data_IF_828976755933
#
_entry.id   IF_828976755933
#
_cell.length_a   1.000
_cell.length_b   1.000
_cell.length_c   1.000
_cell.angle_alpha   90.00
_cell.angle_beta   90.00
_cell.angle_gamma   90.00
#
_symmetry.space_group_name_H-M   'P 1'
#
loop_
_entity.id
_entity.type
_entity.pdbx_description
1 polymer ?
#
# COMPACT_ATOMS: atom_id res chain seq x y z
N UNK A 1 -17.15 -25.72 -4.73
CA UNK A 1 -16.38 -24.87 -3.88
C UNK A 1 -15.96 -23.51 -4.55
N UNK A 2 -16.65 -22.58 -3.95
CA UNK A 2 -16.70 -21.20 -4.34
C UNK A 2 -15.49 -20.44 -5.17
N UNK A 3 -14.86 -20.53 -5.87
CA UNK A 3 -13.84 -19.81 -6.47
C UNK A 3 -14.25 -18.04 -6.58
N UNK A 4 -13.70 -17.85 -5.27
CA UNK A 4 -13.46 -15.99 -4.77
C UNK A 4 -12.23 -16.04 -5.60
N UNK A 5 -12.24 -15.57 -6.97
CA UNK A 5 -11.00 -15.14 -7.61
C UNK A 5 -10.35 -14.29 -6.63
N UNK A 6 -8.71 -14.72 -6.88
CA UNK A 6 -7.99 -14.08 -5.63
C UNK A 6 -8.35 -12.71 -6.05
N UNK A 7 -8.75 -11.72 -5.12
CA UNK A 7 -8.91 -10.24 -4.52
C UNK A 7 -7.28 -9.50 -5.18
N UNK A 8 -7.67 -8.77 -5.53
CA UNK A 8 -5.88 -7.74 -5.97
C UNK A 8 -6.65 -6.31 -5.62
N UNK A 9 -5.15 -5.66 -4.98
CA UNK A 9 -5.07 -4.56 -4.69
C UNK A 9 -4.17 -3.46 -5.42
N UNK A 10 -3.98 -2.72 -5.93
CA UNK A 10 -3.04 -1.53 -6.46
C UNK A 10 -2.10 -1.10 -5.68
N UNK A 11 -1.10 -1.33 -5.16
CA UNK A 11 -0.32 -0.90 -4.03
C UNK A 11 0.35 0.34 -5.14
N UNK A 12 0.75 1.89 -4.93
CA UNK A 12 0.78 2.87 -5.33
C UNK A 12 2.30 3.48 -4.36
N UNK A 13 3.47 4.07 -4.97
CA UNK A 13 4.54 4.63 -4.01
C UNK A 13 4.56 5.72 -5.02
N UNK A 14 5.14 6.81 -3.95
CA UNK A 14 4.94 8.43 -4.47
C UNK A 14 6.36 8.69 -3.93
N UNK A 15 7.14 9.72 -4.85
CA UNK A 15 7.82 10.45 -4.22
C UNK A 15 9.44 9.23 -4.46
N UNK A 16 10.38 9.76 -3.07
CA UNK A 16 11.11 9.05 -2.63
C UNK A 16 10.88 7.72 -2.62
N UNK A 17 9.79 7.10 -2.05
CA UNK A 17 9.54 5.71 -1.82
C UNK A 17 9.57 4.89 -3.36
N UNK A 18 9.04 5.54 -3.95
CA UNK A 18 9.08 4.59 -5.31
C UNK A 18 10.57 4.63 -6.19
N UNK A 19 11.29 5.70 -5.49
CA UNK A 19 12.54 6.15 -6.10
C UNK A 19 13.82 5.03 -5.21
N UNK A 20 13.43 4.71 -3.98
CA UNK A 20 14.22 3.80 -3.45
C UNK A 20 13.56 2.56 -3.54
N UNK A 21 12.46 2.09 -3.94
CA UNK A 21 11.84 0.73 -3.69
C UNK A 21 11.60 0.47 -5.08
N UNK A 22 11.93 1.20 -6.37
CA UNK A 22 12.43 0.98 -8.03
C UNK A 22 11.26 0.54 -8.55
N UNK A 23 10.06 1.21 -7.78
CA UNK A 23 8.92 0.83 -9.07
C UNK A 23 7.34 2.12 -8.18
N UNK A 24 6.84 2.70 -8.88
CA UNK A 24 5.73 3.22 -8.94
C UNK A 24 4.85 2.48 -8.39
N UNK A 25 4.35 1.64 -9.08
CA UNK A 25 2.96 0.78 -8.82
C UNK A 25 3.14 -0.84 -8.60
N UNK A 26 2.17 -1.36 -7.74
CA UNK A 26 2.68 -2.84 -8.42
C UNK A 26 1.08 -3.54 -7.66
N UNK A 27 0.90 -5.01 -8.27
CA UNK A 27 -0.73 -5.58 -8.04
C UNK A 27 0.13 -6.26 -6.92
N UNK A 28 -0.87 -6.86 -5.77
CA UNK A 28 -0.60 -7.48 -4.75
C UNK A 28 -1.92 -8.35 -4.88
N UNK A 29 -1.73 -9.63 -4.82
CA UNK A 29 -2.96 -10.36 -4.29
C UNK A 29 -3.34 -10.67 -2.97
N UNK A 30 -4.32 -10.53 -2.76
CA UNK A 30 -5.41 -10.54 -1.60
C UNK A 30 -5.83 -11.84 -1.56
N UNK A 31 -5.05 -12.67 -1.12
CA UNK A 31 -4.91 -14.51 -0.09
C UNK A 31 -5.59 -14.25 0.98
N UNK A 32 -5.03 -13.33 1.66
CA UNK A 32 -6.14 -13.10 2.85
C UNK A 32 -6.58 -11.71 3.44
N UNK A 33 -7.82 -11.66 4.39
CA UNK A 33 -7.54 -9.78 4.82
C UNK A 33 -6.12 -9.27 5.28
N UNK A 34 -5.52 -8.38 4.66
CA UNK A 34 -4.45 -7.52 4.97
C UNK A 34 -4.52 -6.19 5.44
N UNK A 35 -3.87 -5.27 6.07
CA UNK A 35 -3.75 -4.16 6.37
C UNK A 35 -2.47 -3.44 5.75
N UNK A 36 -2.76 -2.14 5.70
CA UNK A 36 -1.50 -1.64 4.60
C UNK A 36 0.21 -1.64 5.77
N UNK A 37 -0.22 -2.14 7.05
CA UNK A 37 0.78 -1.86 8.12
C UNK A 37 1.50 -3.57 7.19
N UNK A 38 0.84 -4.38 7.38
CA UNK A 38 1.72 -5.88 7.17
C UNK A 38 2.12 -5.66 5.74
N UNK A 39 1.63 -4.98 4.69
CA UNK A 39 2.00 -4.86 3.53
C UNK A 39 2.77 -4.25 3.79
N UNK A 40 3.08 -2.93 3.80
CA UNK A 40 4.17 -2.23 4.08
C UNK A 40 5.59 -3.23 4.71
N UNK A 41 5.53 -3.64 5.66
CA UNK A 41 6.54 -5.11 6.18
C UNK A 41 6.71 -5.98 4.85
N UNK A 42 5.54 -6.76 4.58
CA UNK A 42 5.67 -8.04 3.63
C UNK A 42 6.82 -7.28 2.33
N UNK A 43 6.51 -6.43 1.98
CA UNK A 43 6.82 -5.69 0.56
C UNK A 43 8.62 -4.61 1.15
N UNK A 44 8.72 -5.07 2.47
CA UNK A 44 9.83 -4.36 3.12
C UNK A 44 10.48 -3.01 2.53
N UNK A 45 9.40 -2.09 2.86
CA UNK A 45 9.32 -0.57 1.68
C UNK A 45 10.40 0.00 2.72
N UNK A 46 10.74 0.76 1.64
CA UNK A 46 12.39 2.11 2.58
C UNK A 46 11.51 3.09 3.83
N UNK A 47 11.97 3.19 4.54
CA UNK A 47 11.83 4.25 5.73
C UNK A 47 10.79 3.95 6.79
N UNK A 48 10.31 4.61 7.28
CA UNK A 48 9.48 4.44 8.67
C UNK A 48 8.34 4.94 7.77
N UNK A 49 7.40 3.73 8.43
CA UNK A 49 5.78 3.67 8.02
C UNK A 49 4.93 4.92 8.83
N UNK A 50 5.39 5.25 10.20
CA UNK A 50 5.33 6.14 11.09
C UNK A 50 5.50 7.46 10.25
N UNK A 51 6.37 7.90 9.09
CA UNK A 51 6.20 9.07 9.00
C UNK A 51 5.66 9.32 7.24
N UNK A 52 5.03 7.99 7.11
CA UNK A 52 4.46 7.99 5.95
C UNK A 52 3.05 7.69 5.75
N UNK A 53 2.18 8.19 5.34
CA UNK A 53 0.67 8.33 5.34
C UNK A 53 0.39 7.71 4.32
N UNK A 54 -1.11 6.99 4.73
CA UNK A 54 -1.33 5.40 3.70
C UNK A 54 -2.60 6.53 3.37
N UNK A 55 -3.23 6.26 2.66
CA UNK A 55 -4.68 6.51 1.64
C UNK A 55 -5.13 4.91 0.61
N UNK A 56 -6.21 5.00 1.12
CA UNK A 56 -6.85 3.72 0.41
C UNK A 56 -8.07 4.56 -0.76
N UNK A 57 -8.34 4.19 -1.81
CA UNK A 57 -9.67 4.82 -2.73
C UNK A 57 -9.14 6.26 -2.56
N UNK A 58 -8.01 6.88 -2.87
CA UNK A 58 -7.36 8.26 -2.47
C UNK A 58 -8.30 8.93 -1.37
N UNK A 59 -8.54 8.32 0.01
CA UNK A 59 -8.95 8.71 1.50
C UNK A 59 -7.96 8.05 2.59
N UNK A 60 -7.31 9.44 2.93
CA UNK A 60 -6.67 9.31 4.12
C UNK A 60 -7.41 7.99 4.66
N UNK A 61 -6.63 7.25 5.27
CA UNK A 61 -6.89 5.56 6.19
C UNK A 61 -5.83 5.14 7.01
N UNK A 62 -6.21 4.77 7.77
CA UNK A 62 -5.43 4.17 8.99
C UNK A 62 -4.06 3.43 8.45
N UNK A 63 -3.19 2.97 8.90
CA UNK A 63 -2.45 1.80 8.52
C UNK A 63 -2.98 0.10 9.07
N UNK A 64 -3.68 0.42 9.52
CA UNK A 64 -4.49 -0.85 10.49
C UNK A 64 -5.90 -1.19 9.47
N UNK A 65 -6.18 0.13 8.59
CA UNK A 65 -7.15 -0.26 7.66
C UNK A 65 -7.37 -1.48 7.00
N UNK A 66 -8.50 -2.57 6.83
CA UNK A 66 -8.28 -3.68 6.68
C UNK A 66 -8.65 -3.48 5.02
N UNK A 67 -7.91 -3.83 4.06
CA UNK A 67 -7.86 -3.85 2.68
C UNK A 67 -8.93 -4.63 1.48
N UNK A 68 -9.24 -4.27 1.06
CA UNK A 68 -10.62 -5.16 0.22
C UNK A 68 -10.05 -5.48 -1.25
N UNK A 69 -11.16 -6.34 -1.81
CA UNK A 69 -10.14 -6.31 -3.28
C UNK A 69 -10.67 -5.37 -4.55
N UNK A 70 -10.19 -4.95 -4.75
CA UNK A 70 -10.31 -3.68 -5.71
C UNK A 70 -9.59 -2.26 -5.18
N UNK A 71 -9.16 -2.55 -3.88
CA UNK A 71 -8.68 -1.18 -3.53
C UNK A 71 -7.37 -0.52 -4.04
N UNK A 72 -7.35 0.22 -3.76
CA UNK A 72 -6.03 0.79 -4.40
C UNK A 72 -5.41 1.62 -3.21
N UNK A 73 -4.17 1.08 -3.01
CA UNK A 73 -3.60 1.25 -1.97
C UNK A 73 -2.27 2.33 -2.12
N UNK A 74 -2.47 3.92 -1.42
CA UNK A 74 -1.33 4.82 -1.70
C UNK A 74 -0.40 4.48 -0.69
N UNK A 75 0.92 4.78 -0.48
CA UNK A 75 1.92 5.37 0.23
C UNK A 75 2.85 6.68 0.00
N UNK A 76 1.96 7.48 1.00
CA UNK A 76 2.83 9.13 0.47
C UNK A 76 3.54 9.13 1.46
N UNK A 77 4.86 9.20 1.60
CA UNK A 77 5.87 9.90 2.22
C UNK A 77 5.78 10.91 2.65
N UNK A 78 6.06 11.98 3.79
CA UNK A 78 6.23 13.14 4.01
C UNK A 78 6.95 13.92 3.22
N UNK A 79 6.03 15.15 2.22
CA UNK A 79 6.70 15.88 1.46
C UNK A 79 7.61 16.84 1.72
N UNK A 80 8.69 16.11 1.52
CA UNK A 80 9.90 16.92 1.21
C UNK A 80 10.19 18.24 0.44
N UNK A 81 9.54 19.45 1.13
CA UNK A 81 9.41 20.36 0.49
C UNK A 81 10.65 20.84 0.35
N UNK A 82 11.63 21.19 -0.74
CA UNK A 82 12.49 22.44 -1.30
C UNK A 82 11.65 23.47 -1.61
#
# INVERSE_FOLDING_TARGET
>A
MGSSAPGSIRIRLFASLREQAGWAERQWLLEQPTTAEELWRTLELPGAMDAVRVAINQRFASAETPLQNGDELAFLPPISGG
#
